data_IF_010206734714
#
_entry.id   IF_010206734714
#
_cell.length_a   1.000
_cell.length_b   1.000
_cell.length_c   1.000
_cell.angle_alpha   90.00
_cell.angle_beta   90.00
_cell.angle_gamma   90.00
#
_symmetry.space_group_name_H-M   'P 1'
#
loop_
_entity.id
_entity.type
_entity.pdbx_description
1 polymer ?
#
# COMPACT_ATOMS: atom_id res chain seq x y z
N UNK A 1 7.40 -2.98 5.94
CA UNK A 1 7.24 -4.16 6.21
C UNK A 1 7.28 -5.38 5.00
N UNK A 2 7.94 -6.11 4.82
CA UNK A 2 7.92 -7.22 3.87
C UNK A 2 6.40 -7.95 4.16
N UNK A 3 5.69 -8.44 3.10
CA UNK A 3 4.84 -9.07 3.50
C UNK A 3 4.48 -10.17 1.43
N UNK A 4 4.84 -11.27 1.73
CA UNK A 4 5.00 -12.05 1.09
C UNK A 4 5.54 -12.00 -0.35
N UNK A 5 6.71 -11.51 -0.39
CA UNK A 5 7.47 -11.31 -1.42
C UNK A 5 7.61 -9.89 -1.99
N UNK A 6 6.84 -8.97 -0.84
CA UNK A 6 6.42 -7.17 -1.35
C UNK A 6 6.78 -6.70 -0.05
N UNK A 7 7.12 -5.70 -0.88
CA UNK A 7 7.94 -4.34 0.69
C UNK A 7 6.53 -3.55 0.69
N UNK A 8 6.00 -3.19 1.89
CA UNK A 8 4.93 -2.41 2.35
C UNK A 8 5.80 -1.25 3.12
N UNK A 9 5.74 -0.30 2.21
CA UNK A 9 6.18 1.14 3.12
C UNK A 9 5.20 2.41 3.33
N UNK A 10 5.30 2.44 4.64
CA UNK A 10 4.53 3.95 5.04
C UNK A 10 4.45 5.13 4.34
N UNK A 11 3.94 6.21 3.83
CA UNK A 11 5.12 7.29 3.22
C UNK A 11 3.83 8.23 3.96
N UNK A 12 3.98 9.44 4.47
CA UNK A 12 3.62 10.61 4.85
C UNK A 12 3.05 11.44 3.85
N UNK A 13 1.31 11.83 3.71
CA UNK A 13 1.30 12.82 2.75
C UNK A 13 0.98 13.84 3.09
N UNK A 14 0.46 14.87 2.60
CA UNK A 14 -0.37 16.26 2.88
C UNK A 14 -1.68 16.23 2.82
N UNK A 15 -2.49 14.90 3.02
CA UNK A 15 -3.30 14.85 2.67
C UNK A 15 -3.87 14.80 4.62
N UNK A 16 -4.94 15.31 4.61
CA UNK A 16 -5.76 15.33 5.88
C UNK A 16 -4.99 15.76 7.03
N UNK A 17 -5.12 16.56 7.38
CA UNK A 17 -4.08 17.15 8.38
C UNK A 17 -4.74 17.01 9.91
N UNK A 18 -5.94 17.09 9.66
CA UNK A 18 -6.81 16.53 11.10
C UNK A 18 -6.84 15.33 11.21
N UNK A 19 -6.36 14.14 10.77
CA UNK A 19 -6.97 12.70 10.74
C UNK A 19 -5.38 11.97 10.19
N UNK A 20 -4.75 11.48 11.26
CA UNK A 20 -3.45 11.03 10.89
C UNK A 20 -3.61 9.42 9.76
N UNK A 21 -4.41 9.03 10.37
CA UNK A 21 -4.95 8.27 9.38
C UNK A 21 -5.20 8.44 7.92
N UNK A 22 -5.20 9.60 7.36
CA UNK A 22 -5.41 10.29 6.33
C UNK A 22 -4.43 10.98 5.95
N UNK A 23 -3.31 11.03 6.64
CA UNK A 23 -2.43 11.98 6.23
C UNK A 23 -1.01 10.67 6.12
N UNK A 24 -1.25 9.19 5.70
CA UNK A 24 -0.41 8.28 5.14
C UNK A 24 -1.02 7.41 4.44
N UNK A 25 -0.33 6.68 3.26
CA UNK A 25 -0.77 6.17 2.58
C UNK A 25 0.74 4.59 2.70
N UNK A 26 0.25 3.41 2.00
CA UNK A 26 1.18 2.33 1.96
C UNK A 26 1.32 2.10 0.65
N UNK A 27 2.33 2.58 0.45
CA UNK A 27 3.21 1.87 -1.15
C UNK A 27 3.56 0.46 -0.98
N UNK A 28 3.01 -0.35 -2.22
CA UNK A 28 3.72 -1.59 -2.08
C UNK A 28 4.47 -1.56 -3.50
N UNK A 29 5.63 -2.71 -3.09
CA UNK A 29 6.96 -2.43 -4.39
C UNK A 29 7.16 -4.00 -4.30
N UNK A 30 7.20 -4.18 -5.33
CA UNK A 30 8.40 -5.67 -5.50
C UNK A 30 9.14 -5.39 -6.46
N UNK A 31 10.26 -6.46 -5.96
CA UNK A 31 11.71 -5.63 -7.14
C UNK A 31 12.11 -4.50 -7.04
N UNK A 32 11.83 -4.11 -5.79
CA UNK A 32 12.23 -2.40 -6.26
C UNK A 32 11.39 -1.64 -6.70
N UNK A 33 10.38 -1.71 -7.42
CA UNK A 33 9.05 -1.03 -8.13
C UNK A 33 7.55 -0.63 -7.64
N UNK A 34 7.94 0.23 -7.18
CA UNK A 34 6.15 0.92 -6.81
C UNK A 34 4.82 -0.17 -8.01
N UNK A 35 4.11 -1.07 -7.11
CA UNK A 35 3.71 -1.14 -7.89
C UNK A 35 1.62 -0.65 -7.67
N UNK A 36 1.74 -0.48 -6.31
CA UNK A 36 0.02 -0.19 -6.16
C UNK A 36 -0.06 0.48 -4.45
N UNK A 37 -0.83 1.25 -4.41
CA UNK A 37 -1.10 2.03 -3.15
C UNK A 37 -2.29 1.63 -2.52
N UNK A 38 -1.96 2.10 -1.10
CA UNK A 38 -3.47 1.51 -0.03
C UNK A 38 -3.33 2.51 0.63
N UNK A 39 -4.52 2.52 1.46
CA UNK A 39 -4.78 3.79 2.24
C UNK A 39 -4.51 2.95 4.33
N UNK A 40 -4.59 1.63 3.61
CA UNK A 40 -4.72 1.06 4.94
C UNK A 40 -3.29 -0.09 5.12
N UNK A 41 -2.58 -0.41 5.90
CA UNK A 41 -2.15 -1.62 6.02
C UNK A 41 -2.58 -3.06 5.47
N UNK A 42 -3.76 -2.66 5.74
CA UNK A 42 -4.58 -3.86 5.82
C UNK A 42 -4.97 -3.96 4.24
N UNK A 43 -5.64 -3.38 3.64
CA UNK A 43 -6.04 -3.06 2.13
C UNK A 43 -4.48 -3.73 1.39
N UNK A 44 -3.54 -2.98 1.71
CA UNK A 44 -2.32 -3.17 1.25
C UNK A 44 -2.23 -4.90 1.05
N UNK A 45 -2.05 -5.27 2.13
CA UNK A 45 -2.05 -6.86 2.43
C UNK A 45 -3.09 -7.64 1.40
N UNK A 46 -4.37 -6.91 1.75
CA UNK A 46 -5.07 -7.81 0.85
C UNK A 46 -5.01 -8.03 -0.68
N UNK A 47 -4.86 -6.66 -1.37
CA UNK A 47 -4.27 -6.28 -2.43
C UNK A 47 -2.93 -7.35 -3.34
N UNK A 48 -2.00 -8.00 -2.13
CA UNK A 48 -1.87 -8.65 -2.15
C UNK A 48 -1.59 -10.26 -2.71
N UNK A 49 -2.57 -10.25 -1.09
CA UNK A 49 -3.04 -11.63 -1.58
C UNK A 49 -4.13 -11.83 -2.24
N UNK A 50 -4.91 -11.06 -2.75
CA UNK A 50 -5.64 -11.43 -3.87
C UNK A 50 -4.87 -11.60 -5.46
N UNK A 51 -3.90 -10.84 -5.44
CA UNK A 51 -3.56 -10.56 -7.18
C UNK A 51 -4.12 -9.61 -8.14
N UNK A 52 -3.89 -8.07 -6.69
CA UNK A 52 -4.33 -7.08 -7.40
C UNK A 52 -3.81 -6.79 -8.74
N UNK A 53 -3.08 -7.19 -9.62
CA UNK A 53 -2.92 -6.87 -10.78
C UNK A 53 -3.66 -7.74 -11.58
N UNK A 54 -4.76 -8.34 -11.57
CA UNK A 54 -5.72 -9.72 -12.57
C UNK A 54 -6.96 -8.90 -12.10
N UNK A 55 -6.93 -8.16 -10.74
CA UNK A 55 -8.33 -7.80 -9.95
C UNK A 55 -8.87 -5.93 -10.57
N UNK A 56 -7.63 -5.78 -11.08
CA UNK A 56 -8.08 -4.58 -11.53
C UNK A 56 -8.46 -3.73 -13.17
N UNK A 57 -8.39 -5.21 -14.12
CA UNK A 57 -9.04 -5.43 -15.28
C UNK A 57 -10.05 -6.23 -15.20
#
# INVERSE_FOLDING_TARGET
MKYHGHEIKKVKTDLGEEDERKNCIYEIYKDGVKIQEALTIGTAKEYIDTGYDENYL
#
